data_IF_324154167205
#
_entry.id   IF_324154167205
#
_cell.length_a   1.000
_cell.length_b   1.000
_cell.length_c   1.000
_cell.angle_alpha   90.00
_cell.angle_beta   90.00
_cell.angle_gamma   90.00
#
_symmetry.space_group_name_H-M   'P 1'
#
loop_
_entity.id
_entity.type
_entity.pdbx_description
1 polymer ?
#
# COMPACT_ATOMS: atom_id res chain seq x y z
N UNK A 1 0.12 53.40 -3.79
CA UNK A 1 1.01 52.28 -3.64
C UNK A 1 0.60 51.60 -5.11
N UNK A 2 1.59 51.17 -5.56
CA UNK A 2 1.79 50.63 -7.14
C UNK A 2 1.21 49.46 -7.08
N UNK A 3 0.87 48.80 -7.87
CA UNK A 3 -0.02 47.84 -8.66
C UNK A 3 0.93 46.56 -8.84
N UNK A 4 2.36 46.98 -9.02
CA UNK A 4 3.53 46.42 -9.41
C UNK A 4 3.71 45.56 -8.02
N UNK A 5 3.87 46.38 -6.60
CA UNK A 5 4.37 45.36 -5.71
C UNK A 5 2.77 44.70 -5.12
N UNK A 6 1.92 44.53 -5.63
CA UNK A 6 0.85 43.64 -5.58
C UNK A 6 0.73 42.37 -6.06
N UNK A 7 0.77 42.59 -7.32
CA UNK A 7 1.38 41.74 -8.47
C UNK A 7 2.69 41.05 -8.03
N UNK A 8 3.87 41.32 -7.17
CA UNK A 8 5.27 40.74 -6.60
C UNK A 8 4.66 39.78 -5.77
N UNK A 9 3.95 40.42 -4.78
CA UNK A 9 3.18 39.79 -3.33
C UNK A 9 2.65 38.16 -3.67
N UNK A 10 1.64 38.47 -5.25
CA UNK A 10 0.90 37.66 -5.40
C UNK A 10 1.66 36.54 -5.92
N UNK A 11 2.92 36.80 -7.11
CA UNK A 11 3.58 35.79 -7.63
C UNK A 11 4.59 34.87 -6.28
N UNK A 12 4.85 35.90 -5.67
CA UNK A 12 5.92 34.95 -4.73
C UNK A 12 4.90 34.11 -3.54
N UNK A 13 3.76 34.60 -3.21
CA UNK A 13 2.39 33.92 -2.80
C UNK A 13 2.46 32.56 -2.93
N UNK A 14 2.14 32.66 -4.50
CA UNK A 14 1.80 31.47 -5.66
C UNK A 14 3.03 30.76 -5.66
N UNK A 15 4.35 31.07 -5.67
CA UNK A 15 5.73 30.51 -5.62
C UNK A 15 5.73 29.37 -4.46
N UNK A 16 5.85 30.00 -3.53
CA UNK A 16 5.59 29.33 -1.93
C UNK A 16 4.74 28.13 -1.89
N UNK A 17 3.20 28.59 -2.14
CA UNK A 17 2.33 27.36 -2.27
C UNK A 17 2.52 26.59 -3.16
N UNK A 18 2.72 26.72 -4.59
CA UNK A 18 3.17 25.88 -5.57
C UNK A 18 4.44 25.26 -5.24
N UNK A 19 5.62 25.62 -4.47
CA UNK A 19 6.32 24.64 -3.88
C UNK A 19 6.44 23.30 -2.84
N UNK A 20 5.32 24.09 -2.15
CA UNK A 20 4.93 23.34 -0.76
C UNK A 20 3.70 22.34 -1.28
N UNK A 21 2.90 22.91 -2.33
CA UNK A 21 1.93 21.44 -2.62
C UNK A 21 2.81 20.69 -3.65
N UNK A 22 3.51 20.60 -4.62
CA UNK A 22 4.54 20.19 -5.18
C UNK A 22 5.43 19.12 -4.35
N UNK A 23 5.82 19.49 -3.06
CA UNK A 23 6.36 18.44 -1.88
C UNK A 23 5.56 17.35 -1.59
N UNK A 24 3.92 18.02 -0.83
CA UNK A 24 3.44 17.05 -0.41
C UNK A 24 2.86 16.09 -1.60
N UNK A 25 2.68 16.03 -2.45
CA UNK A 25 2.21 15.18 -3.28
C UNK A 25 3.73 14.13 -3.94
N UNK A 26 4.66 14.92 -3.91
CA UNK A 26 5.81 14.02 -3.79
C UNK A 26 5.84 13.04 -2.99
N UNK A 27 6.14 13.36 -1.34
CA UNK A 27 5.57 12.28 0.01
C UNK A 27 4.89 11.77 -0.17
N UNK A 28 3.51 12.23 -0.44
CA UNK A 28 2.77 11.13 -0.78
C UNK A 28 2.91 9.98 -1.77
N UNK A 29 3.57 9.96 -2.69
CA UNK A 29 4.03 8.83 -3.73
C UNK A 29 5.33 7.75 -2.63
N UNK A 30 5.80 8.57 -2.13
CA UNK A 30 6.95 8.17 -1.55
C UNK A 30 6.39 7.22 -0.84
N UNK A 31 5.48 8.02 -0.14
CA UNK A 31 4.59 7.00 0.99
C UNK A 31 4.00 5.62 1.24
N UNK A 32 3.28 6.08 0.18
CA UNK A 32 3.17 4.96 -0.70
C UNK A 32 3.73 3.65 -1.25
N UNK A 33 4.90 3.95 -1.66
CA UNK A 33 5.66 3.03 -2.33
C UNK A 33 6.21 2.34 -0.88
N UNK A 34 6.64 2.82 -0.09
CA UNK A 34 6.99 2.08 1.13
C UNK A 34 6.35 1.23 1.53
N UNK A 35 5.04 1.68 1.93
CA UNK A 35 4.22 1.34 2.37
C UNK A 35 3.76 -0.33 1.63
N UNK A 36 3.78 -0.06 -0.13
CA UNK A 36 3.44 -1.32 -0.70
C UNK A 36 5.11 -2.59 -0.16
N UNK A 37 6.04 -1.81 -0.70
CA UNK A 37 7.39 -2.37 -0.27
C UNK A 37 7.13 -3.02 0.99
N UNK A 38 6.66 -2.61 1.90
CA UNK A 38 6.62 -3.31 3.45
C UNK A 38 5.75 -4.45 3.57
N UNK A 39 3.93 -4.02 3.02
CA UNK A 39 3.25 -5.36 2.74
C UNK A 39 3.91 -6.59 1.51
N UNK A 40 4.34 -6.60 0.59
CA UNK A 40 5.29 -7.26 0.07
C UNK A 40 6.04 -8.07 1.14
N UNK A 41 7.24 -7.35 1.36
CA UNK A 41 8.37 -7.71 2.31
C UNK A 41 7.75 -8.44 3.75
N UNK A 42 6.76 -8.19 3.82
CA UNK A 42 5.74 -8.67 5.26
C UNK A 42 5.42 -10.15 4.66
N UNK A 43 4.41 -10.22 3.82
CA UNK A 43 4.02 -11.22 3.22
C UNK A 43 5.40 -12.68 3.01
N UNK A 44 6.36 -12.16 2.32
CA UNK A 44 6.90 -13.14 1.92
C UNK A 44 8.07 -13.23 3.30
N UNK A 45 8.60 -12.41 3.94
CA UNK A 45 9.49 -12.71 4.85
C UNK A 45 8.72 -13.31 6.50
N UNK A 46 7.41 -12.98 6.89
CA UNK A 46 6.91 -13.87 7.64
C UNK A 46 5.61 -14.99 7.33
N UNK A 47 4.62 -14.55 6.46
CA UNK A 47 3.73 -15.68 5.90
C UNK A 47 4.65 -16.65 4.33
N UNK A 48 5.03 -16.65 3.88
CA UNK A 48 5.83 -17.34 2.88
C UNK A 48 6.55 -18.20 4.18
N UNK A 49 7.92 -17.91 4.58
CA UNK A 49 9.01 -18.25 5.10
C UNK A 49 8.25 -19.28 6.75
N UNK A 50 7.54 -18.94 7.66
CA UNK A 50 7.04 -19.15 8.30
C UNK A 50 5.66 -19.99 8.53
N UNK A 51 4.66 -19.31 8.10
CA UNK A 51 3.33 -20.25 8.16
C UNK A 51 3.14 -21.16 7.23
N UNK A 52 4.23 -21.07 6.06
CA UNK A 52 3.75 -22.26 4.52
C UNK A 52 4.04 -23.26 4.59
N UNK A 53 6.04 -23.13 4.32
CA UNK A 53 6.89 -23.99 3.99
C UNK A 53 7.26 -24.61 5.52
N UNK A 54 7.19 -24.04 6.45
CA UNK A 54 7.07 -24.55 7.62
C UNK A 54 6.04 -26.13 7.84
N UNK A 55 4.54 -25.12 7.73
CA UNK A 55 3.63 -25.78 8.36
C UNK A 55 2.48 -27.05 7.34
N UNK A 56 3.11 -26.76 5.82
CA UNK A 56 2.23 -27.38 4.54
C UNK A 56 3.35 -27.89 3.33
N UNK A 57 4.95 -27.17 3.62
CA UNK A 57 6.45 -27.52 2.94
C UNK A 57 6.05 -26.48 1.67
N UNK A 58 6.81 -27.02 0.74
CA UNK A 58 7.20 -26.36 -0.59
C UNK A 58 6.45 -26.59 -1.51
N UNK A 59 5.28 -27.31 -1.75
CA UNK A 59 4.71 -27.36 -2.79
C UNK A 59 3.76 -26.57 -2.52
N UNK A 60 2.97 -26.77 -1.98
CA UNK A 60 2.10 -25.60 -1.45
C UNK A 60 2.51 -23.63 -1.21
N UNK A 61 3.69 -23.76 -1.44
CA UNK A 61 4.42 -22.09 -1.18
C UNK A 61 3.97 -21.87 -2.44
N UNK A 62 4.39 -22.46 -3.67
CA UNK A 62 4.25 -21.98 -5.18
C UNK A 62 2.57 -21.86 -5.43
N UNK A 63 1.83 -23.05 -4.73
CA UNK A 63 0.59 -22.97 -5.21
C UNK A 63 0.25 -21.31 -4.52
N UNK A 64 -0.21 -21.16 -3.63
CA UNK A 64 0.09 -19.53 -2.56
C UNK A 64 0.30 -18.84 -3.93
N UNK A 65 1.80 -18.26 -3.79
CA UNK A 65 2.25 -17.76 -4.71
C UNK A 65 1.54 -17.38 -5.80
N UNK A 66 1.53 -18.26 -6.71
CA UNK A 66 0.41 -18.24 -8.22
C UNK A 66 -0.56 -17.51 -7.71
N UNK A 67 -1.69 -18.09 -6.37
CA UNK A 67 -2.74 -17.56 -6.22
C UNK A 67 -2.74 -16.36 -6.24
N UNK A 68 -2.05 -15.80 -4.89
CA UNK A 68 -1.55 -14.15 -4.61
C UNK A 68 -1.54 -13.46 -6.21
N UNK A 69 -0.23 -14.06 -7.08
CA UNK A 69 -0.36 -13.29 -8.54
C UNK A 69 -0.92 -13.18 -9.43
N UNK A 70 -2.51 -14.43 -8.82
CA UNK A 70 -3.79 -14.20 -9.90
C UNK A 70 -4.64 -13.11 -9.25
N UNK A 71 -4.86 -13.09 -8.04
CA UNK A 71 -5.13 -12.08 -7.43
C UNK A 71 -5.17 -10.33 -7.57
N UNK A 72 -3.83 -10.61 -7.84
CA UNK A 72 -3.24 -9.02 -7.71
C UNK A 72 -3.30 -8.64 -9.42
N UNK A 73 -3.36 -9.57 -9.96
CA UNK A 73 -3.61 -8.84 -11.46
C UNK A 73 -4.49 -8.60 -12.03
N UNK A 74 -5.61 -9.74 -11.39
CA UNK A 74 -7.28 -9.41 -11.78
C UNK A 74 -7.63 -7.97 -10.90
N UNK A 75 -6.80 -7.73 -9.86
CA UNK A 75 -7.75 -6.49 -9.09
C UNK A 75 -7.06 -5.06 -9.81
N UNK A 76 -5.76 -5.52 -10.83
CA UNK A 76 -5.03 -4.32 -10.93
C UNK A 76 -5.80 -4.26 -12.08
N UNK A 77 -6.36 -4.95 -13.16
CA UNK A 77 -6.69 -4.50 -14.10
C UNK A 77 -8.28 -4.32 -14.35
N UNK A 78 -8.89 -5.05 -13.10
CA UNK A 78 -10.18 -4.17 -12.97
C UNK A 78 -10.12 -2.79 -12.25
N UNK A 79 -9.00 -2.73 -11.24
CA UNK A 79 -9.15 -1.27 -10.62
C UNK A 79 -8.84 -0.51 -11.99
N UNK A 80 -7.76 -0.30 -12.52
CA UNK A 80 -7.62 -0.06 -13.81
C UNK A 80 -8.78 0.65 -15.13
N UNK A 81 -10.02 -0.32 -15.11
CA UNK A 81 -10.78 0.13 -15.74
C UNK A 81 -11.87 1.24 -14.84
N UNK A 82 -11.68 0.97 -13.66
CA UNK A 82 -12.50 1.67 -12.99
C UNK A 82 -12.01 3.28 -12.61
N UNK A 83 -11.09 3.17 -12.62
CA UNK A 83 -10.44 4.20 -11.65
C UNK A 83 -10.95 5.42 -12.40
N UNK A 84 -10.91 5.53 -14.08
CA UNK A 84 -11.26 6.41 -14.58
C UNK A 84 -12.58 7.26 -14.11
N UNK A 85 -13.72 6.06 -13.47
CA UNK A 85 -14.75 6.75 -13.23
C UNK A 85 -14.93 6.94 -11.64
N UNK A 86 -13.93 6.74 -11.03
CA UNK A 86 -14.38 7.39 -9.59
C UNK A 86 -13.09 7.70 -9.08
N UNK A 87 -12.93 8.66 -7.88
CA UNK A 87 -12.25 9.34 -7.16
C UNK A 87 -11.55 8.52 -6.74
N UNK A 88 -10.13 9.51 -6.67
CA UNK A 88 -9.07 8.95 -6.11
C UNK A 88 -9.05 7.83 -4.45
N UNK A 89 -9.73 9.32 -3.77
CA UNK A 89 -10.03 8.91 -2.72
C UNK A 89 -11.28 7.86 -2.12
N UNK A 90 -12.40 7.35 -3.29
CA UNK A 90 -13.30 6.26 -2.93
C UNK A 90 -12.07 5.19 -3.27
N UNK A 91 -11.18 4.95 -4.44
CA UNK A 91 -10.63 3.81 -4.41
C UNK A 91 -10.01 3.79 -3.27
N UNK A 92 -9.20 4.43 -2.68
CA UNK A 92 -8.45 4.24 -1.40
C UNK A 92 -9.23 3.73 -0.29
N UNK A 93 -10.13 4.14 -0.03
CA UNK A 93 -11.25 3.63 1.45
C UNK A 93 -11.43 2.44 1.17
N UNK A 94 -12.32 2.10 -0.05
CA UNK A 94 -12.48 1.15 -0.66
C UNK A 94 -11.33 0.02 -0.23
N UNK A 95 -9.94 0.78 -0.53
CA UNK A 95 -9.05 -0.59 -0.66
C UNK A 95 -8.16 -0.66 0.99
N UNK A 96 -8.72 0.60 1.68
CA UNK A 96 -8.42 0.40 3.01
C UNK A 96 -9.43 -0.53 3.75
N UNK A 97 -10.53 -0.65 3.64
CA UNK A 97 -11.68 -1.35 4.27
C UNK A 97 -11.26 -2.69 3.63
N UNK A 98 -10.62 -2.99 2.87
CA UNK A 98 -10.58 -4.50 2.21
C UNK A 98 -9.19 -5.05 3.01
N UNK A 99 -8.37 -4.41 3.02
CA UNK A 99 -7.14 -4.29 3.53
C UNK A 99 -7.63 -4.61 5.51
N UNK A 100 -8.66 -3.83 5.65
CA UNK A 100 -8.77 -4.21 7.32
C UNK A 100 -9.45 -5.09 7.45
N UNK A 101 -10.43 -6.01 6.84
CA UNK A 101 -11.38 -7.14 6.62
C UNK A 101 -9.78 -7.83 6.34
N UNK A 102 -9.05 -8.27 5.50
CA UNK A 102 -7.81 -9.31 5.75
C UNK A 102 -7.20 -9.43 7.03
N UNK A 103 -6.79 -8.09 7.49
CA UNK A 103 -6.57 -8.02 8.78
C UNK A 103 -6.77 -8.89 9.75
N UNK A 104 -8.34 -8.59 9.92
CA UNK A 104 -9.15 -9.26 10.57
C UNK A 104 -8.90 -10.88 10.43
N UNK A 105 -9.26 -11.08 9.26
CA UNK A 105 -9.36 -12.52 9.02
C UNK A 105 -7.96 -13.29 9.50
N UNK A 106 -6.84 -12.16 9.25
CA UNK A 106 -5.22 -12.85 9.79
C UNK A 106 -5.40 -13.01 11.35
N UNK A 107 -5.92 -12.17 11.67
CA UNK A 107 -5.98 -12.24 13.55
C UNK A 107 -6.92 -13.55 13.73
N UNK A 108 -8.03 -13.55 13.31
CA UNK A 108 -9.28 -14.58 13.47
C UNK A 108 -8.40 -15.97 13.24
N UNK A 109 -7.91 -16.34 11.77
CA UNK A 109 -6.95 -17.49 11.09
C UNK A 109 -5.92 -17.64 12.60
N UNK A 110 -5.14 -16.83 13.29
CA UNK A 110 -4.20 -16.94 14.06
C UNK A 110 -4.52 -17.53 15.38
N UNK A 111 -6.03 -16.99 15.82
CA UNK A 111 -6.31 -17.16 17.12
C UNK A 111 -7.23 -18.70 17.32
N UNK A 112 -7.62 -19.09 15.57
CA UNK A 112 -7.73 -20.67 15.35
C UNK A 112 -6.65 -21.58 15.65
N UNK A 113 -5.79 -21.08 15.14
CA UNK A 113 -4.67 -21.72 15.07
C UNK A 113 -4.11 -22.44 16.46
N UNK A 114 -3.88 -21.61 17.13
CA UNK A 114 -3.62 -21.17 18.73
C UNK A 114 -4.39 -21.63 19.65
N UNK A 115 -5.85 -21.88 19.29
CA UNK A 115 -6.77 -22.08 20.52
C UNK A 115 -6.67 -23.58 19.96
N UNK A 116 -7.28 -23.76 18.77
CA UNK A 116 -7.93 -25.08 18.51
C UNK A 116 -6.87 -26.15 17.49
N UNK A 117 -6.08 -25.86 17.14
CA UNK A 117 -4.82 -26.25 16.87
C UNK A 117 -5.45 -26.96 14.79
N UNK A 118 -6.72 -26.28 14.79
CA UNK A 118 -7.48 -26.38 13.09
C UNK A 118 -6.61 -25.27 12.44
N UNK A 119 -5.64 -26.03 11.15
CA UNK A 119 -4.90 -25.16 10.27
C UNK A 119 -5.61 -25.38 8.64
N UNK A 120 -6.71 -25.16 8.13
CA UNK A 120 -7.65 -25.10 7.13
C UNK A 120 -6.67 -24.76 6.04
N UNK A 121 -5.87 -25.38 5.43
CA UNK A 121 -5.15 -25.16 3.82
C UNK A 121 -6.29 -24.14 3.32
N UNK A 122 -7.32 -24.16 2.85
CA UNK A 122 -8.24 -23.45 2.05
C UNK A 122 -8.17 -22.13 2.78
N UNK A 123 -8.39 -21.54 3.77
CA UNK A 123 -8.89 -20.92 4.19
C UNK A 123 -7.37 -19.70 4.24
N UNK A 124 -6.35 -20.44 4.09
CA UNK A 124 -4.57 -19.93 3.49
C UNK A 124 -4.77 -19.67 1.95
N UNK A 125 -5.25 -19.93 1.06
CA UNK A 125 -5.04 -19.64 -0.25
C UNK A 125 -6.40 -18.55 0.06
N UNK A 126 -7.81 -18.20 -0.15
CA UNK A 126 -8.34 -17.20 0.50
C UNK A 126 -7.28 -16.44 0.74
N UNK A 127 -7.03 -16.01 1.74
CA UNK A 127 -6.16 -15.02 2.24
C UNK A 127 -5.44 -15.03 1.69
N UNK A 128 -4.35 -15.55 1.12
CA UNK A 128 -3.46 -15.39 -0.23
C UNK A 128 -3.83 -14.72 -1.31
N UNK A 129 -4.92 -15.00 -1.75
CA UNK A 129 -5.78 -14.79 -3.21
C UNK A 129 -6.24 -12.85 -2.44
N UNK A 130 -6.95 -12.91 -1.09
CA UNK A 130 -7.18 -11.33 -0.65
C UNK A 130 -6.14 -10.52 -0.51
N UNK A 131 -5.56 -10.80 -0.02
CA UNK A 131 -4.01 -9.99 -0.33
C UNK A 131 -3.45 -9.70 -1.28
N UNK A 132 -3.11 -10.66 -2.55
CA UNK A 132 -2.81 -10.16 -3.72
C UNK A 132 -3.91 -9.36 -4.16
N UNK A 133 -5.19 -9.47 -4.11
CA UNK A 133 -6.17 -8.11 -4.56
C UNK A 133 -5.75 -6.91 -3.92
N UNK A 134 -5.74 -7.21 -2.58
CA UNK A 134 -5.50 -5.89 -2.02
C UNK A 134 -3.97 -4.97 -2.43
N UNK A 135 -2.69 -6.23 -2.91
CA UNK A 135 -1.99 -5.21 -3.38
C UNK A 135 -2.08 -4.95 -4.72
N UNK A 136 -2.59 -5.48 -5.72
CA UNK A 136 -3.00 -5.48 -6.74
C UNK A 136 -3.59 -3.75 -6.71
N UNK A 137 -4.14 -3.52 -6.18
CA UNK A 137 -5.61 -2.19 -5.76
C UNK A 137 -4.31 -1.35 -5.26
N UNK A 138 -3.66 -1.46 -4.44
CA UNK A 138 -2.70 -0.44 -3.69
C UNK A 138 -1.66 -0.04 -4.75
N UNK A 139 -1.16 -0.94 -5.39
CA UNK A 139 0.10 -0.83 -6.73
C UNK A 139 -0.78 -0.05 -8.17
N UNK A 140 -1.82 -0.34 -7.93
CA UNK A 140 -2.52 0.44 -9.31
C UNK A 140 -2.57 1.85 -8.71
N UNK A 141 -3.56 2.40 -7.63
CA UNK A 141 -3.49 3.11 -7.01
C UNK A 141 -2.95 4.12 -6.91
N UNK A 142 -1.25 3.59 -7.07
CA UNK A 142 0.01 4.08 -6.58
C UNK A 142 0.52 5.00 -7.97
N UNK A 143 0.52 3.61 -8.73
CA UNK A 143 0.87 3.66 -10.33
C UNK A 143 0.01 5.03 -11.11
N UNK A 144 -1.38 4.97 -10.85
CA UNK A 144 -2.09 6.39 -10.98
C UNK A 144 -1.89 7.43 -10.76
N UNK A 145 -2.11 7.59 -9.61
CA UNK A 145 -1.42 8.53 -8.72
C UNK A 145 -0.39 9.72 -9.16
N UNK A 146 0.93 8.55 -9.82
CA UNK A 146 2.01 8.88 -10.09
C UNK A 146 2.08 9.37 -11.65
N UNK A 147 1.21 8.62 -12.54
CA UNK A 147 0.51 9.42 -13.76
C UNK A 147 0.03 10.88 -13.87
N UNK A 148 -0.98 10.73 -13.30
CA UNK A 148 -1.69 11.59 -12.88
C UNK A 148 -1.18 13.04 -12.88
N UNK A 149 -0.32 12.79 -11.20
CA UNK A 149 0.32 14.24 -11.28
C UNK A 149 1.26 14.99 -11.60
N UNK A 150 2.37 13.67 -12.32
CA UNK A 150 3.32 13.94 -13.02
C UNK A 150 3.49 14.12 -14.21
N UNK A 151 3.00 14.72 -14.84
CA UNK A 151 2.85 14.67 -16.66
C UNK A 151 4.09 15.03 -17.88
N UNK A 152 5.18 15.61 -16.70
CA UNK A 152 6.42 15.76 -17.37
C UNK A 152 7.49 14.99 -16.47
N UNK A 153 7.79 14.83 -15.26
CA UNK A 153 8.64 14.20 -14.72
C UNK A 153 8.24 13.00 -14.13
N UNK A 154 7.73 11.56 -14.66
CA UNK A 154 7.06 10.75 -13.94
C UNK A 154 8.06 9.76 -14.15
N UNK A 155 9.51 9.97 -14.98
CA UNK A 155 10.10 8.88 -15.04
C UNK A 155 10.82 8.75 -13.91
N UNK A 156 11.69 10.11 -13.20
CA UNK A 156 12.41 9.89 -11.74
C UNK A 156 11.54 9.81 -10.98
N UNK A 157 10.31 10.27 -10.64
CA UNK A 157 9.74 10.31 -9.38
C UNK A 157 9.24 8.61 -9.81
N UNK A 158 8.52 7.75 -10.72
CA UNK A 158 8.78 6.48 -10.91
C UNK A 158 10.19 5.92 -10.44
N UNK A 159 11.14 6.10 -11.22
CA UNK A 159 12.57 5.39 -10.40
C UNK A 159 12.41 5.10 -8.70
N UNK A 160 12.38 6.74 -8.33
CA UNK A 160 12.29 7.14 -6.92
C UNK A 160 11.33 6.14 -6.16
N UNK A 161 9.93 6.28 -6.79
CA UNK A 161 9.05 5.76 -5.81
C UNK A 161 9.40 4.02 -5.91
N UNK A 162 9.85 3.69 -7.21
CA UNK A 162 10.66 1.91 -7.09
C UNK A 162 11.37 1.53 -6.41
N UNK A 163 12.76 2.36 -6.11
CA UNK A 163 13.68 2.45 -4.64
C UNK A 163 13.00 2.35 -3.80
N UNK A 164 12.11 3.03 -3.18
CA UNK A 164 11.55 3.26 -1.95
C UNK A 164 10.53 2.08 -1.93
N UNK A 165 9.78 1.60 -2.59
CA UNK A 165 9.23 0.52 -2.29
C UNK A 165 10.26 -0.94 -2.32
N UNK A 166 11.16 -0.64 -2.40
CA UNK A 166 12.24 -2.01 -2.35
C UNK A 166 13.05 -1.87 -1.30
N UNK A 167 13.18 -0.41 -0.23
CA UNK A 167 13.47 -0.18 0.67
C UNK A 167 12.42 -0.40 1.60
N UNK A 168 11.29 -0.23 1.65
CA UNK A 168 10.28 -1.05 2.44
C UNK A 168 10.29 -2.19 2.68
N UNK A 169 10.21 -2.97 1.45
CA UNK A 169 10.60 -5.17 1.50
C UNK A 169 11.37 -5.20 2.35
N UNK A 170 12.80 -4.56 2.32
CA UNK A 170 13.84 -5.26 2.99
C UNK A 170 13.93 -4.53 4.04
N UNK A 171 13.24 -3.58 4.70
CA UNK A 171 13.07 -3.24 6.03
C UNK A 171 11.84 -4.53 6.74
N UNK A 172 10.46 -4.35 5.85
CA UNK A 172 9.66 -5.72 6.23
C UNK A 172 10.09 -6.95 6.48
N UNK A 173 10.88 -7.25 5.83
CA UNK A 173 11.90 -8.58 5.58
C UNK A 173 12.69 -8.69 6.90
N UNK A 174 13.16 -7.68 6.94
CA UNK A 174 14.41 -7.57 8.53
C UNK A 174 13.54 -7.77 9.33
N UNK A 175 12.69 -6.65 9.71
CA UNK A 175 11.38 -7.11 10.54
C UNK A 175 11.04 -8.67 11.33
N UNK A 176 10.46 -9.10 10.12
CA UNK A 176 10.59 -10.31 10.21
C UNK A 176 10.84 -11.64 10.89
N UNK A 177 12.53 -11.11 10.81
CA UNK A 177 13.73 -11.77 11.32
C UNK A 177 13.87 -11.76 12.65
N UNK A 178 13.03 -10.65 13.61
CA UNK A 178 13.26 -9.98 14.58
C UNK A 178 12.12 -9.96 15.79
N UNK A 179 10.77 -9.78 15.31
CA UNK A 179 9.14 -9.57 15.59
C UNK A 179 8.71 -10.80 14.99
N UNK A 180 8.11 -10.94 16.28
CA UNK A 180 6.66 -12.14 16.35
C UNK A 180 5.85 -11.34 15.23
N UNK A 181 4.40 -12.08 14.59
CA UNK A 181 4.02 -12.35 13.93
C UNK A 181 2.80 -11.59 14.69
N UNK A 182 2.62 -11.28 15.84
CA UNK A 182 1.47 -10.26 16.21
C UNK A 182 1.87 -9.11 16.44
N UNK A 183 3.52 -9.01 16.73
CA UNK A 183 3.39 -7.34 16.57
C UNK A 183 3.78 -6.65 14.98
N UNK A 184 4.07 -7.73 14.45
CA UNK A 184 3.97 -7.49 12.76
C UNK A 184 2.89 -7.36 12.27
N UNK A 185 1.87 -7.40 12.48
CA UNK A 185 0.53 -7.27 12.24
C UNK A 185 0.02 -5.87 13.15
N UNK A 186 0.59 -5.94 14.15
CA UNK A 186 0.11 -4.00 14.59
C UNK A 186 0.82 -3.12 13.71
N UNK A 187 2.37 -3.12 13.67
CA UNK A 187 2.80 -2.62 13.03
C UNK A 187 1.99 -2.10 11.25
N UNK A 188 1.41 -3.35 10.86
CA UNK A 188 1.09 -3.56 9.30
C UNK A 188 0.01 -2.70 9.59
N UNK A 189 -0.60 -2.71 10.95
CA UNK A 189 -2.42 -1.81 11.10
C UNK A 189 -1.65 -0.73 11.00
N UNK A 190 -1.07 -0.70 11.94
CA UNK A 190 -0.87 1.30 12.23
C UNK A 190 -0.07 2.03 11.00
N UNK A 191 0.87 1.10 10.08
CA UNK A 191 1.06 2.13 9.49
C UNK A 191 -0.05 2.10 7.93
N UNK A 192 -1.46 1.28 7.83
CA UNK A 192 -2.55 1.31 6.97
C UNK A 192 -2.77 2.73 7.60
N UNK A 193 -3.65 2.72 8.86
CA UNK A 193 -4.09 4.08 9.34
C UNK A 193 -3.27 5.48 9.26
N UNK A 194 -2.10 4.94 9.41
CA UNK A 194 -1.50 6.19 9.15
C UNK A 194 -1.05 7.19 7.61
N UNK A 195 -1.04 6.26 6.72
CA UNK A 195 -1.52 6.29 5.39
C UNK A 195 -2.62 6.61 4.68
N UNK A 196 -3.43 6.08 5.77
CA UNK A 196 -4.93 6.92 5.35
C UNK A 196 -5.32 7.63 5.58
N UNK A 197 -4.80 8.00 7.18
CA UNK A 197 -5.21 9.63 7.86
C UNK A 197 -4.13 10.83 6.67
N UNK A 198 -2.73 10.20 6.62
CA UNK A 198 -2.17 11.36 5.68
C UNK A 198 -2.73 11.65 4.44
N UNK A 199 -3.15 10.90 3.63
CA UNK A 199 -3.80 10.95 2.52
C UNK A 199 -4.70 11.66 2.19
N UNK A 200 -6.00 11.32 3.71
CA UNK A 200 -7.53 12.20 4.05
C UNK A 200 -7.17 13.37 4.18
N UNK A 201 -5.85 13.66 5.25
CA UNK A 201 -5.69 15.32 5.46
C UNK A 201 -5.20 15.46 4.06
N UNK A 202 -4.63 15.23 3.09
CA UNK A 202 -3.93 15.99 1.75
C UNK A 202 -5.13 16.09 1.54
N UNK A 203 -6.08 15.29 0.91
CA UNK A 203 -6.88 15.49 0.18
C UNK A 203 -8.20 16.49 0.69
N UNK A 204 -8.57 17.00 2.23
CA UNK A 204 -9.06 18.12 2.72
C UNK A 204 -8.37 19.42 2.35
N UNK A 205 -7.04 19.46 2.37
CA UNK A 205 -6.31 20.60 2.11
C UNK A 205 -6.45 20.78 0.97
N UNK A 206 -6.26 20.18 -0.21
CA UNK A 206 -6.25 20.28 -1.66
C UNK A 206 -7.52 20.87 -2.11
N UNK A 207 -8.56 20.38 -1.60
CA UNK A 207 -10.09 20.73 -2.22
C UNK A 207 -10.83 21.91 -1.37
N UNK A 208 -9.84 22.82 -0.44
CA UNK A 208 -10.55 24.06 -0.05
C UNK A 208 -9.96 25.08 -0.93
#
# INVERSE_FOLDING_TARGET
MSMSRRLSILYYSNKDLLNDTSKIIHYKHYLFALFIGFQEGYLFGNIIKFDITCLYGLQHTAEMLIIYGVGATISSILLALIIKRMTMMTCVSFTTLLHLITIILLFIIRIQNDLYNIQPITLKYILFFSYGIILGLWSTISIYSICNSMKFSSSSTFAQSLALRYLGRIIAYTCTLFLCQTILIYIDTCCLLCLFSFIFICYCCCNQ
#
